data_IF_481506839024
#
_entry.id   IF_481506839024
#
_cell.length_a   1.000
_cell.length_b   1.000
_cell.length_c   1.000
_cell.angle_alpha   90.00
_cell.angle_beta   90.00
_cell.angle_gamma   90.00
#
_symmetry.space_group_name_H-M   'P 1'
#
loop_
_entity.id
_entity.type
_entity.pdbx_description
1 polymer ?
#
# COMPACT_ATOMS: atom_id res chain seq x y z
N UNK A 1 -6.96 6.25 -19.60
CA UNK A 1 -7.89 6.69 -18.97
C UNK A 1 -7.83 8.16 -18.38
N UNK A 2 -8.46 9.17 -17.94
CA UNK A 2 -8.71 10.93 -17.06
C UNK A 2 -9.04 10.58 -15.84
N UNK A 3 -8.66 11.05 -14.86
CA UNK A 3 -9.51 10.85 -13.75
C UNK A 3 -11.10 11.55 -13.82
N UNK A 4 -11.26 12.47 -15.24
CA UNK A 4 -12.93 12.89 -15.13
C UNK A 4 -13.50 11.92 -15.36
N UNK A 5 -12.78 11.38 -17.21
CA UNK A 5 -13.54 10.17 -17.53
C UNK A 5 -13.96 9.26 -16.38
N UNK A 6 -12.90 8.74 -15.68
CA UNK A 6 -13.18 7.56 -14.44
C UNK A 6 -14.57 8.33 -13.42
N UNK A 7 -14.33 9.10 -13.07
CA UNK A 7 -15.26 9.81 -12.34
C UNK A 7 -16.96 9.62 -12.68
N UNK A 8 -16.69 10.22 -14.11
CA UNK A 8 -17.96 10.26 -14.89
C UNK A 8 -18.48 8.59 -15.06
N UNK A 9 -18.18 7.93 -15.15
CA UNK A 9 -18.62 5.87 -14.81
C UNK A 9 -18.83 6.09 -13.32
N UNK A 10 -19.03 7.24 -12.70
CA UNK A 10 -19.28 6.82 -10.81
C UNK A 10 -18.97 5.59 -10.00
N UNK A 11 -17.65 5.01 -10.16
CA UNK A 11 -17.52 3.45 -9.60
C UNK A 11 -17.27 4.03 -8.23
N UNK A 12 -17.60 2.69 -7.80
CA UNK A 12 -17.73 3.07 -5.55
C UNK A 12 -16.11 2.99 -5.36
N UNK A 13 -15.13 2.52 -6.22
CA UNK A 13 -13.38 2.30 -5.69
C UNK A 13 -12.89 2.56 -6.68
N UNK A 14 -11.52 3.28 -6.67
CA UNK A 14 -10.80 3.94 -7.76
C UNK A 14 -9.11 3.55 -6.99
N UNK A 15 -8.55 2.71 -7.77
CA UNK A 15 -7.28 2.46 -7.55
C UNK A 15 -6.25 3.37 -8.35
N UNK A 16 -5.68 4.16 -7.77
CA UNK A 16 -4.54 4.96 -8.48
C UNK A 16 -3.24 4.93 -8.23
N UNK A 17 -2.25 4.92 -9.16
CA UNK A 17 -0.81 4.63 -9.11
C UNK A 17 -0.20 5.49 -9.51
N UNK A 18 1.36 5.79 -8.99
CA UNK A 18 1.89 6.60 -9.93
C UNK A 18 2.77 5.15 -10.25
N UNK A 19 2.94 5.36 -11.82
CA UNK A 19 3.36 4.66 -12.97
C UNK A 19 4.72 3.89 -12.55
N UNK A 20 5.46 2.48 -12.07
CA UNK A 20 6.95 1.86 -11.84
C UNK A 20 6.90 1.04 -13.44
N UNK A 21 8.21 1.97 -13.30
CA UNK A 21 8.97 0.92 -15.04
C UNK A 21 9.78 -0.17 -14.09
N UNK A 22 9.03 -1.16 -14.28
CA UNK A 22 9.49 -2.50 -13.73
C UNK A 22 10.71 -3.05 -15.38
N UNK A 23 11.67 -3.48 -14.79
CA UNK A 23 12.56 -4.55 -15.42
C UNK A 23 11.91 -5.69 -16.36
N UNK A 24 11.89 -5.57 -17.82
CA UNK A 24 11.34 -6.55 -18.47
C UNK A 24 9.52 -6.11 -19.28
N UNK A 25 9.53 -4.96 -18.75
CA UNK A 25 7.82 -4.43 -19.35
C UNK A 25 8.21 -3.18 -20.39
N UNK A 26 7.00 -2.98 -21.19
CA UNK A 26 7.51 -2.23 -22.56
C UNK A 26 7.55 -0.60 -22.34
N UNK A 27 6.83 0.00 -20.88
CA UNK A 27 7.03 0.72 -20.73
C UNK A 27 8.69 0.87 -19.89
N UNK A 28 9.35 -0.12 -19.68
CA UNK A 28 10.63 0.28 -19.06
C UNK A 28 11.52 0.59 -20.55
N UNK A 29 11.49 -0.78 -21.39
CA UNK A 29 11.56 -0.31 -23.15
C UNK A 29 11.33 1.09 -23.50
N UNK A 30 10.17 1.96 -23.46
CA UNK A 30 9.80 2.77 -24.33
C UNK A 30 10.23 4.03 -23.40
N UNK A 31 10.72 4.01 -21.81
CA UNK A 31 11.36 4.93 -21.60
C UNK A 31 13.14 5.14 -21.55
N UNK A 32 13.54 3.81 -22.18
CA UNK A 32 14.87 3.86 -22.22
C UNK A 32 15.23 4.26 -23.28
N UNK A 33 14.15 4.17 -24.62
CA UNK A 33 14.25 5.21 -25.50
C UNK A 33 13.49 6.89 -25.31
N UNK A 34 13.90 6.70 -24.70
CA UNK A 34 13.51 8.55 -24.14
C UNK A 34 11.85 9.40 -24.53
N UNK A 35 11.01 7.58 -25.08
CA UNK A 35 9.61 8.52 -25.17
C UNK A 35 8.77 8.66 -23.90
N UNK A 36 9.22 8.25 -22.59
CA UNK A 36 8.96 8.45 -21.15
C UNK A 36 9.93 8.98 -20.59
N UNK A 37 9.48 10.21 -19.69
CA UNK A 37 10.27 11.10 -19.08
C UNK A 37 9.75 10.79 -17.61
N UNK A 38 10.41 9.90 -16.27
CA UNK A 38 10.35 10.40 -15.10
C UNK A 38 10.71 11.24 -14.32
N UNK A 39 9.75 12.07 -13.91
CA UNK A 39 10.05 13.04 -13.42
C UNK A 39 9.49 13.56 -11.68
N UNK A 40 10.03 13.14 -10.80
CA UNK A 40 9.34 12.85 -9.11
C UNK A 40 8.73 14.16 -9.08
N UNK A 41 9.28 15.57 -9.35
CA UNK A 41 8.24 16.69 -9.40
C UNK A 41 6.87 16.53 -10.06
N UNK A 42 6.75 16.18 -11.32
CA UNK A 42 5.29 16.26 -11.81
C UNK A 42 4.57 14.90 -11.52
N UNK A 43 5.67 13.78 -10.92
CA UNK A 43 4.87 12.74 -10.17
C UNK A 43 4.25 12.98 -8.93
N UNK A 44 4.66 13.74 -8.27
CA UNK A 44 4.20 14.66 -6.69
C UNK A 44 2.99 15.32 -7.19
N UNK A 45 3.63 16.51 -8.20
CA UNK A 45 1.99 17.17 -8.29
C UNK A 45 0.75 16.69 -8.91
N UNK A 46 1.36 15.48 -9.81
CA UNK A 46 -0.05 14.48 -10.19
C UNK A 46 -0.54 13.77 -8.54
N UNK A 47 -0.02 13.40 -7.81
CA UNK A 47 -0.52 12.73 -6.79
C UNK A 47 -1.31 13.53 -5.99
N UNK A 48 -0.62 15.10 -6.07
CA UNK A 48 -1.92 15.80 -5.21
C UNK A 48 -3.18 16.43 -5.93
N UNK A 49 -2.71 16.67 -6.99
CA UNK A 49 -4.07 16.63 -8.15
C UNK A 49 -4.77 15.41 -7.76
N UNK A 50 -4.24 14.23 -7.85
CA UNK A 50 -5.43 13.27 -7.54
C UNK A 50 -6.17 13.20 -6.68
N UNK A 51 -5.86 14.04 -5.53
CA UNK A 51 -6.10 13.67 -4.15
C UNK A 51 -7.49 14.56 -4.52
N UNK A 52 -6.84 15.88 -4.39
CA UNK A 52 -8.03 16.40 -4.89
C UNK A 52 -9.05 16.56 -5.41
N UNK A 53 -8.99 16.04 -7.08
CA UNK A 53 -9.52 15.74 -7.70
C UNK A 53 -10.94 14.19 -7.17
N UNK A 54 -10.19 13.96 -6.87
CA UNK A 54 -10.81 12.28 -6.14
C UNK A 54 -12.26 12.93 -4.86
N UNK A 55 -11.25 13.61 -4.09
CA UNK A 55 -12.02 14.28 -2.68
C UNK A 55 -13.09 15.15 -2.86
N UNK A 56 -13.20 15.85 -3.68
CA UNK A 56 -14.03 17.00 -4.13
C UNK A 56 -15.12 16.13 -5.24
N UNK A 57 -14.68 14.99 -5.96
CA UNK A 57 -15.61 14.13 -6.42
C UNK A 57 -16.47 13.41 -5.12
N UNK A 58 -16.17 13.30 -4.02
CA UNK A 58 -16.35 13.10 -2.70
C UNK A 58 -15.78 11.31 -2.65
N UNK A 59 -14.60 11.02 -3.38
CA UNK A 59 -14.06 9.68 -3.14
C UNK A 59 -13.40 10.08 -1.59
N UNK A 60 -13.31 9.20 -0.46
CA UNK A 60 -12.33 9.03 0.55
C UNK A 60 -10.79 8.75 0.34
N UNK A 61 -10.01 9.23 0.49
CA UNK A 61 -8.88 8.84 0.43
C UNK A 61 -8.21 7.92 1.89
N UNK A 62 -8.32 6.35 1.85
CA UNK A 62 -8.70 5.94 2.94
C UNK A 62 -7.16 5.10 3.36
N UNK A 63 -6.26 5.16 1.88
CA UNK A 63 -4.86 4.62 2.05
C UNK A 63 -4.14 5.06 0.64
N UNK A 64 -2.81 5.40 0.94
CA UNK A 64 -1.93 5.90 -0.32
C UNK A 64 -2.15 6.08 -1.72
N UNK A 65 -2.70 4.61 -2.10
CA UNK A 65 -3.29 4.12 -3.64
C UNK A 65 -4.29 4.13 -4.17
N UNK A 66 -5.83 4.38 -3.28
CA UNK A 66 -6.86 3.91 -3.20
C UNK A 66 -8.02 4.54 -2.79
N UNK A 67 -8.91 4.55 -2.93
CA UNK A 67 -9.99 6.34 -3.12
C UNK A 67 -11.27 5.42 -2.86
N UNK A 68 -12.57 5.71 -2.03
CA UNK A 68 -13.77 5.24 -2.25
C UNK A 68 -14.80 6.04 -1.34
N UNK A 69 -15.67 6.23 -2.19
CA UNK A 69 -17.17 6.11 -1.94
C UNK A 69 -17.21 5.75 0.20
N UNK A 70 -17.82 6.49 0.79
CA UNK A 70 -18.36 6.26 2.26
C UNK A 70 -19.03 4.52 2.23
N UNK A 71 -18.07 3.93 2.94
CA UNK A 71 -18.76 2.55 2.86
C UNK A 71 -18.44 1.46 1.80
N UNK A 72 -17.39 1.97 0.65
CA UNK A 72 -17.11 1.01 -0.49
C UNK A 72 -15.38 0.69 -0.23
N UNK A 73 -14.56 1.28 1.19
CA UNK A 73 -13.17 0.70 0.61
C UNK A 73 -12.83 -1.04 0.53
N UNK A 74 -11.93 -1.25 -0.02
CA UNK A 74 -11.36 -2.55 -0.03
C UNK A 74 -11.82 -3.44 1.42
N UNK A 75 -12.11 -4.24 1.51
CA UNK A 75 -12.53 -5.07 2.69
C UNK A 75 -10.55 -6.01 2.46
N UNK A 76 -10.64 -6.12 1.73
CA UNK A 76 -9.22 -6.88 1.50
C UNK A 76 -7.76 -5.90 1.66
N UNK A 77 -8.00 -5.01 1.02
CA UNK A 77 -6.53 -4.24 1.31
C UNK A 77 -6.76 -3.45 2.93
N UNK A 78 -7.55 -3.30 3.41
CA UNK A 78 -8.03 -2.53 4.66
C UNK A 78 -7.95 -4.06 6.04
N UNK A 79 -7.52 -5.14 5.83
CA UNK A 79 -7.63 -6.26 6.56
C UNK A 79 -6.11 -6.35 6.01
N UNK A 80 -5.32 -6.30 4.89
CA UNK A 80 -3.99 -6.68 4.93
C UNK A 80 -3.43 -5.54 5.69
N UNK A 81 -3.25 -4.07 5.33
CA UNK A 81 -3.10 -3.01 5.87
C UNK A 81 -2.77 -3.22 7.31
N UNK A 82 -4.15 -3.68 7.99
CA UNK A 82 -4.01 -3.65 9.47
C UNK A 82 -3.62 -5.31 9.79
N UNK A 83 -2.58 -5.91 9.05
CA UNK A 83 -1.73 -7.02 9.15
C UNK A 83 -3.33 -8.37 10.12
N UNK A 84 -4.22 -8.16 9.77
CA UNK A 84 -5.22 -9.44 9.74
C UNK A 84 -4.70 -10.69 8.88
N UNK A 85 -5.44 -11.60 9.67
CA UNK A 85 -4.85 -13.02 9.06
C UNK A 85 -5.79 -13.34 7.64
N UNK A 86 -4.75 -13.72 6.58
CA UNK A 86 -5.41 -14.14 5.52
C UNK A 86 -4.81 -15.27 4.69
N UNK A 87 -5.51 -15.70 3.40
CA UNK A 87 -5.57 -16.40 2.73
C UNK A 87 -5.75 -16.40 1.73
N UNK A 88 -4.10 -16.48 0.83
CA UNK A 88 -3.81 -16.34 -0.49
C UNK A 88 -4.50 -18.01 -1.18
N UNK A 89 -4.66 -17.33 -2.81
CA UNK A 89 -5.36 -18.36 -3.56
C UNK A 89 -5.14 -18.30 -4.66
N UNK A 90 -4.83 -19.73 -5.45
CA UNK A 90 -4.02 -19.23 -6.94
C UNK A 90 -2.31 -18.92 -6.19
N UNK A 91 -1.71 -19.43 -8.05
CA UNK A 91 -0.03 -18.86 -7.88
C UNK A 91 0.42 -18.13 -7.38
N UNK A 92 1.73 -18.37 -6.77
CA UNK A 92 2.09 -17.35 -6.35
C UNK A 92 1.35 -16.60 -5.03
N UNK A 93 0.46 -16.49 -4.61
CA UNK A 93 -0.54 -16.10 -3.44
C UNK A 93 0.26 -16.04 -2.30
N UNK A 94 0.51 -15.46 -1.69
CA UNK A 94 0.74 -15.33 -0.04
C UNK A 94 -0.62 -15.57 0.62
N UNK A 95 -0.30 -16.19 2.39
CA UNK A 95 -1.21 -16.02 2.98
C UNK A 95 -0.06 -15.67 4.48
N UNK A 96 -0.79 -14.98 5.22
CA UNK A 96 -0.19 -15.00 6.79
C UNK A 96 -1.36 -15.54 7.57
N UNK A 97 -1.24 -16.32 8.43
CA UNK A 97 -1.76 -16.47 9.71
C UNK A 97 -1.27 -16.69 11.06
N UNK A 98 -1.32 -15.88 11.98
CA UNK A 98 -0.68 -15.71 13.08
C UNK A 98 0.93 -15.10 12.91
N UNK A 99 1.79 -16.02 13.49
CA UNK A 99 3.09 -15.49 13.03
C UNK A 99 3.49 -16.32 11.58
N UNK A 100 3.12 -16.99 10.86
CA UNK A 100 3.51 -17.73 9.91
C UNK A 100 2.66 -17.10 8.47
N UNK A 101 3.92 -17.04 7.56
CA UNK A 101 4.03 -16.45 6.56
C UNK A 101 3.87 -17.83 5.33
N UNK A 102 3.24 -18.03 4.31
CA UNK A 102 3.52 -18.58 3.32
C UNK A 102 3.05 -18.49 1.59
N UNK A 103 3.87 -18.74 0.65
CA UNK A 103 3.89 -18.43 -0.58
C UNK A 103 3.17 -19.78 -1.48
N UNK A 104 2.27 -19.63 -2.16
CA UNK A 104 1.45 -20.75 -3.01
C UNK A 104 2.94 -20.84 -4.28
N UNK A 105 3.52 -22.32 -4.57
CA UNK A 105 4.01 -22.15 -5.77
C UNK A 105 3.74 -21.21 -7.21
N UNK A 106 4.60 -20.62 -7.44
CA UNK A 106 4.63 -19.96 -8.40
C UNK A 106 4.23 -19.40 -10.07
N UNK A 107 5.08 -21.43 -10.50
CA UNK A 107 4.32 -21.72 -11.74
C UNK A 107 3.31 -22.37 -11.69
N UNK A 108 1.96 -21.94 -12.60
CA UNK A 108 0.39 -21.78 -12.26
C UNK A 108 0.15 -23.88 -12.59
N UNK A 109 1.15 -24.40 -13.68
CA UNK A 109 1.21 -25.60 -13.61
C UNK A 109 1.48 -26.41 -12.53
N UNK A 110 2.32 -27.02 -12.16
CA UNK A 110 3.15 -27.12 -10.70
C UNK A 110 1.50 -26.58 -9.51
N UNK A 111 1.33 -25.59 -9.38
CA UNK A 111 0.20 -24.67 -8.40
C UNK A 111 -0.90 -26.42 -8.92
N UNK A 112 -1.35 -26.01 -9.69
CA UNK A 112 -2.72 -26.88 -10.34
C UNK A 112 -2.41 -28.42 -10.09
N UNK A 113 -1.67 -29.08 -10.50
CA UNK A 113 -1.46 -30.13 -10.45
C UNK A 113 -1.15 -30.91 -8.70
N UNK A 114 -0.42 -29.76 -7.86
CA UNK A 114 -0.77 -29.92 -6.78
C UNK A 114 -2.40 -30.24 -5.96
N UNK A 115 -2.82 -28.92 -6.53
CA UNK A 115 -3.77 -29.34 -5.71
C UNK A 115 -4.98 -30.23 -6.32
N UNK A 116 -5.31 -30.26 -7.80
CA UNK A 116 -5.79 -31.36 -8.19
C UNK A 116 -5.26 -32.79 -7.65
N UNK A 117 -4.22 -32.76 -7.17
CA UNK A 117 -3.97 -34.15 -6.81
C UNK A 117 -3.87 -34.26 -5.16
N UNK A 118 -4.54 -33.33 -4.51
CA UNK A 118 -5.03 -32.98 -3.22
C UNK A 118 -3.69 -33.02 -2.17
N UNK A 119 -2.57 -32.74 -3.34
CA UNK A 119 -1.24 -32.31 -2.78
C UNK A 119 -1.22 -30.61 -2.01
N UNK A 120 -0.86 -30.36 -0.96
CA UNK A 120 -0.15 -28.78 -0.79
C UNK A 120 0.53 -27.82 -1.75
N UNK A 121 -0.40 -26.49 -2.06
CA UNK A 121 0.29 -25.54 -2.91
C UNK A 121 1.46 -24.72 -2.50
N UNK A 122 1.70 -25.28 -1.12
CA UNK A 122 2.62 -24.71 -0.65
C UNK A 122 4.06 -24.47 -1.31
N UNK A 123 4.65 -23.38 -1.76
CA UNK A 123 6.22 -23.51 -2.39
C UNK A 123 7.03 -22.95 -1.47
N UNK A 124 7.01 -21.63 -0.54
CA UNK A 124 8.24 -21.33 0.78
C UNK A 124 7.14 -21.09 1.65
N UNK A 125 7.99 -21.19 3.01
CA UNK A 125 7.11 -20.55 4.39
C UNK A 125 8.26 -19.86 5.03
N UNK A 126 7.91 -18.99 5.58
CA UNK A 126 8.12 -17.89 6.99
C UNK A 126 7.92 -18.12 8.63
N UNK A 127 8.74 -17.77 9.19
CA UNK A 127 7.76 -17.64 10.42
C UNK A 127 8.13 -16.17 10.55
N UNK A 128 7.37 -15.67 11.20
CA UNK A 128 7.33 -13.83 11.54
C UNK A 128 7.63 -13.64 12.57
N UNK A 129 9.15 -13.01 13.30
CA UNK A 129 9.08 -12.44 14.30
C UNK A 129 8.66 -11.31 15.03
N UNK A 130 8.02 -11.48 16.56
CA UNK A 130 7.04 -9.73 16.98
C UNK A 130 8.07 -9.05 16.24
N UNK A 131 9.23 -8.59 16.25
CA UNK A 131 9.90 -7.36 15.73
C UNK A 131 9.25 -7.29 14.19
N UNK A 132 9.74 -8.09 13.64
CA UNK A 132 9.38 -8.22 11.79
C UNK A 132 7.33 -7.61 11.91
N UNK A 133 6.49 -7.98 12.81
CA UNK A 133 5.63 -7.70 12.71
C UNK A 133 5.06 -6.00 13.66
N UNK A 134 5.91 -6.02 13.97
CA UNK A 134 6.00 -4.51 14.55
C UNK A 134 6.28 -3.80 13.59
N UNK A 135 7.23 -3.45 12.82
CA UNK A 135 7.96 -3.49 11.60
C UNK A 135 6.81 -2.76 10.64
N UNK A 136 6.68 -4.28 9.90
CA UNK A 136 5.36 -4.08 9.16
C UNK A 136 3.76 -3.06 9.76
N UNK A 137 3.77 -3.74 10.92
CA UNK A 137 2.53 -3.11 11.30
C UNK A 137 2.74 -1.40 11.43
N UNK A 138 3.76 -1.21 11.62
CA UNK A 138 4.14 0.54 11.59
C UNK A 138 3.88 0.91 10.24
N UNK A 139 4.97 0.12 8.60
CA UNK A 139 5.02 0.27 7.70
C UNK A 139 3.58 0.27 7.14
N UNK A 140 2.66 -0.19 7.63
CA UNK A 140 1.44 -0.97 6.40
C UNK A 140 0.53 0.51 7.13
N UNK A 141 0.38 0.86 8.46
CA UNK A 141 -0.81 1.15 9.11
C UNK A 141 -0.55 3.23 8.69
N UNK A 142 0.93 3.29 8.57
CA UNK A 142 1.20 4.85 8.34
C UNK A 142 0.07 4.99 6.85
N UNK A 143 0.59 4.25 5.97
CA UNK A 143 0.20 4.17 4.68
C UNK A 143 -1.53 4.21 4.40
N UNK A 144 -2.21 4.00 5.50
CA UNK A 144 -4.00 4.62 5.54
C UNK A 144 -4.05 5.56 6.63
N UNK A 145 -4.95 5.92 6.37
CA UNK A 145 -5.88 7.16 6.86
C UNK A 145 -6.27 6.78 8.58
N UNK A 146 -5.99 5.95 8.89
CA UNK A 146 -6.02 5.27 10.33
C UNK A 146 -4.94 5.81 11.01
N UNK A 147 -3.76 5.25 10.36
CA UNK A 147 -2.28 5.92 10.83
C UNK A 147 -1.92 4.81 12.06
N UNK A 148 -0.85 4.69 12.73
CA UNK A 148 -0.06 4.38 13.66
C UNK A 148 -0.25 4.56 14.93
N UNK A 149 -0.88 3.58 16.06
CA UNK A 149 -0.74 3.72 16.77
C UNK A 149 0.44 4.28 17.87
N UNK A 150 0.10 5.62 18.54
CA UNK A 150 1.29 5.95 19.62
C UNK A 150 1.84 4.99 19.95
N UNK A 151 1.60 3.95 20.97
CA UNK A 151 2.51 3.13 21.56
C UNK A 151 3.60 2.59 20.46
N UNK A 152 3.85 2.43 19.46
CA UNK A 152 4.56 1.87 18.14
C UNK A 152 5.33 2.95 18.00
N UNK A 153 5.18 3.99 18.06
CA UNK A 153 6.19 4.82 17.88
C UNK A 153 6.99 5.66 18.93
N UNK A 154 6.65 5.17 20.03
CA UNK A 154 7.36 5.72 21.34
C UNK A 154 8.81 5.54 21.33
N UNK A 155 9.79 4.54 20.77
CA UNK A 155 10.66 4.28 20.66
C UNK A 155 11.61 5.07 19.51
N UNK A 156 10.77 5.91 18.74
CA UNK A 156 10.91 7.14 17.64
C UNK A 156 10.43 8.22 18.07
N UNK A 157 10.72 8.95 19.21
CA UNK A 157 10.11 10.13 19.50
C UNK A 157 10.84 11.11 19.08
N UNK A 158 12.60 11.68 18.59
CA UNK A 158 12.98 12.39 18.31
C UNK A 158 11.87 12.11 16.40
N UNK A 159 12.68 11.54 15.79
CA UNK A 159 11.58 11.36 14.33
C UNK A 159 10.31 11.62 14.11
N UNK A 160 9.38 11.47 15.39
CA UNK A 160 8.46 11.64 15.70
C UNK A 160 8.32 13.25 15.91
N UNK A 161 8.93 13.50 16.25
CA UNK A 161 8.74 15.49 16.80
C UNK A 161 9.14 15.82 15.41
N UNK A 162 10.15 15.80 14.94
CA UNK A 162 10.58 16.36 13.40
C UNK A 162 9.67 16.26 12.33
N UNK A 163 9.18 15.05 12.31
CA UNK A 163 7.92 14.85 10.97
C UNK A 163 6.93 15.64 11.56
N UNK A 164 6.22 15.75 12.80
CA UNK A 164 5.72 16.90 13.39
C UNK A 164 5.61 17.70 12.80
N UNK A 165 7.28 19.06 13.09
CA UNK A 165 7.86 19.79 13.00
C UNK A 165 7.81 20.09 11.41
N UNK A 166 8.35 19.60 10.67
CA UNK A 166 8.20 19.75 9.66
C UNK A 166 6.61 19.57 8.60
N UNK A 167 5.42 19.14 9.61
CA UNK A 167 4.01 19.07 8.71
C UNK A 167 3.74 17.47 8.02
N UNK A 168 4.81 16.52 8.10
CA UNK A 168 4.49 15.20 7.75
C UNK A 168 3.37 14.14 8.17
N UNK A 169 3.49 14.57 9.37
CA UNK A 169 2.84 13.58 10.57
C UNK A 169 1.82 14.62 11.36
N UNK A 170 0.89 14.37 11.57
CA UNK A 170 -0.22 14.64 12.47
C UNK A 170 -0.71 13.28 13.43
N UNK A 171 -1.95 13.90 14.53
CA UNK A 171 -2.84 13.21 15.29
C UNK A 171 -4.17 13.40 14.75
N UNK A 172 -5.21 12.48 15.00
CA UNK A 172 -5.82 11.98 15.01
C UNK A 172 -6.43 10.76 15.96
N UNK A 173 -7.25 10.74 16.10
CA UNK A 173 -8.13 9.64 17.10
C UNK A 173 -6.94 8.89 18.08
N UNK A 174 -5.69 9.28 18.48
CA UNK A 174 -4.80 8.74 19.30
C UNK A 174 -3.73 8.09 18.24
N UNK A 175 -3.97 8.04 17.19
CA UNK A 175 -2.57 7.76 15.90
C UNK A 175 -2.06 8.77 15.47
N UNK A 176 -0.92 8.61 14.79
CA UNK A 176 -0.07 9.52 14.19
C UNK A 176 -0.03 8.81 12.63
N UNK A 177 -0.79 10.41 12.05
CA UNK A 177 -1.24 10.05 10.50
C UNK A 177 -0.27 10.68 9.81
N UNK A 178 -0.19 10.27 8.74
CA UNK A 178 0.24 11.16 7.38
C UNK A 178 -0.51 12.43 7.22
N UNK A 179 0.01 13.76 7.26
CA UNK A 179 -0.28 14.55 6.56
C UNK A 179 -0.66 14.30 5.37
N UNK A 180 -1.62 15.42 4.51
CA UNK A 180 -1.01 15.63 3.08
C UNK A 180 0.40 15.29 2.45
N UNK A 181 0.99 16.23 2.72
CA UNK A 181 2.56 16.51 3.17
C UNK A 181 2.95 15.04 2.99
N UNK A 182 2.59 14.86 3.94
CA UNK A 182 3.58 13.35 4.57
C UNK A 182 3.24 11.89 3.33
N UNK A 183 1.84 11.75 3.03
CA UNK A 183 1.24 10.96 2.31
C UNK A 183 1.95 10.98 0.59
N UNK A 184 3.06 12.44 0.17
CA UNK A 184 3.59 11.84 -0.65
C UNK A 184 5.06 11.60 -0.67
N UNK A 185 5.17 11.51 1.07
CA UNK A 185 6.28 11.23 1.46
C UNK A 185 6.48 9.74 2.42
N UNK A 186 5.30 8.88 1.93
CA UNK A 186 4.99 7.84 2.96
C UNK A 186 5.80 7.45 3.09
N UNK A 187 6.91 6.58 2.27
CA UNK A 187 7.76 5.79 1.87
C UNK A 187 9.30 6.04 2.98
N UNK A 188 9.70 7.43 2.81
CA UNK A 188 11.07 7.75 3.79
C UNK A 188 10.28 8.17 5.02
N UNK A 189 9.53 8.73 5.48
CA UNK A 189 8.74 8.83 6.65
C UNK A 189 8.49 7.40 7.40
N UNK A 190 8.02 6.18 6.51
CA UNK A 190 8.11 4.93 7.02
C UNK A 190 9.40 4.45 7.33
N UNK A 191 10.50 4.41 6.73
CA UNK A 191 11.73 4.35 6.73
C UNK A 191 12.71 4.26 7.82
N UNK A 192 12.18 6.04 8.21
CA UNK A 192 12.96 6.43 9.56
C UNK A 192 12.25 5.36 10.41
N UNK A 193 11.49 4.44 10.98
CA UNK A 193 10.51 4.13 11.71
C UNK A 193 10.85 2.76 11.59
N UNK A 194 11.75 1.97 10.85
CA UNK A 194 12.03 0.63 10.70
C UNK A 194 13.45 0.41 11.30
#
# INVERSE_FOLDING_TARGET
>A
MTLQKTIALQPEHISAYCLTYEEDTEFFLRQSRGEFRQDADTDAEFFEMTISILEDAGYQHYEISNYARPGFSSRHNRAYWSGENYLGIGPSAFSTVGMRRWQNVADYRAYADRVLSGQSPIGSTENLTSEIKRVETIALSLRTNKGVSTALLTPFQNETREFIALGLLGKTNGNFVLTRAGKSLADSVTEAFL
#
